data_IF_684546253140
#
_entry.id   IF_684546253140
#
_cell.length_a   1.000
_cell.length_b   1.000
_cell.length_c   1.000
_cell.angle_alpha   90.00
_cell.angle_beta   90.00
_cell.angle_gamma   90.00
#
_symmetry.space_group_name_H-M   'P 1'
#
loop_
_entity.id
_entity.type
_entity.pdbx_description
1 polymer ?
#
# COMPACT_ATOMS: atom_id res chain seq x y z
N UNK A 1 -13.46 25.84 25.35
CA UNK A 1 -13.60 26.33 23.87
C UNK A 1 -13.49 24.63 22.79
N UNK A 2 -14.33 24.03 22.87
CA UNK A 2 -14.47 22.96 21.79
C UNK A 2 -14.08 22.72 20.75
N UNK A 3 -12.83 21.63 20.49
CA UNK A 3 -12.84 21.65 19.33
C UNK A 3 -13.41 20.32 18.29
N UNK A 4 -13.94 20.96 17.68
CA UNK A 4 -14.30 19.83 16.62
C UNK A 4 -14.04 19.08 15.91
N UNK A 5 -13.71 17.44 16.48
CA UNK A 5 -13.21 16.96 15.80
C UNK A 5 -13.88 16.76 14.37
N UNK A 6 -13.32 16.74 13.37
CA UNK A 6 -13.99 16.64 11.51
C UNK A 6 -13.67 14.75 11.86
N UNK A 7 -14.98 14.39 11.41
CA UNK A 7 -15.00 12.89 11.29
C UNK A 7 -14.77 13.29 9.81
N UNK A 8 -14.29 12.39 9.06
CA UNK A 8 -14.68 12.46 7.31
C UNK A 8 -15.57 11.36 7.07
N UNK A 9 -16.84 11.41 6.34
CA UNK A 9 -17.81 10.21 6.57
C UNK A 9 -17.12 9.38 4.98
N UNK A 10 -16.69 8.48 5.32
CA UNK A 10 -16.21 7.58 4.08
C UNK A 10 -17.69 7.09 3.30
N UNK A 11 -17.88 7.93 2.49
CA UNK A 11 -19.08 7.16 1.55
C UNK A 11 -18.61 6.27 0.64
N UNK A 12 -19.30 5.02 0.49
CA UNK A 12 -18.63 4.14 -0.54
C UNK A 12 -19.53 4.71 -1.87
N UNK A 13 -18.66 4.75 -3.21
CA UNK A 13 -18.75 5.13 -4.23
C UNK A 13 -18.87 3.62 -5.18
N UNK A 14 -20.22 2.95 -5.27
CA UNK A 14 -19.94 1.78 -6.16
C UNK A 14 -20.25 2.19 -7.46
N UNK A 15 -19.65 1.96 -8.07
CA UNK A 15 -19.43 2.39 -10.03
C UNK A 15 -20.05 1.59 -10.80
N UNK A 16 -21.20 2.50 -10.98
CA UNK A 16 -22.48 1.92 -11.87
C UNK A 16 -21.78 2.66 -12.93
N UNK A 17 -21.92 1.33 -14.51
CA UNK A 17 -21.72 2.29 -15.63
C UNK A 17 -22.63 2.63 -15.86
N UNK A 18 -22.58 3.80 -16.35
CA UNK A 18 -24.16 4.48 -17.83
C UNK A 18 -23.53 4.81 -18.86
N UNK A 19 -24.15 3.96 -20.09
CA UNK A 19 -23.65 4.45 -20.92
C UNK A 19 -25.04 5.28 -21.76
N UNK A 20 -24.26 6.28 -22.34
CA UNK A 20 -25.22 7.19 -22.86
C UNK A 20 -24.60 7.97 -24.14
N UNK A 21 -25.31 7.43 -25.02
CA UNK A 21 -25.37 8.14 -26.64
C UNK A 21 -26.81 8.78 -26.83
N UNK A 22 -25.91 10.41 -27.30
CA UNK A 22 -26.68 10.99 -27.69
C UNK A 22 -25.98 12.68 -28.44
N UNK A 23 -26.73 12.21 -29.94
CA UNK A 23 -26.50 13.14 -31.24
C UNK A 23 -26.23 14.99 -30.43
N UNK A 24 -26.03 15.60 -31.06
CA UNK A 24 -26.10 17.00 -32.21
C UNK A 24 -26.77 17.81 -32.13
N UNK A 25 -26.30 18.97 -32.32
CA UNK A 25 -26.53 20.29 -32.84
C UNK A 25 -25.72 21.68 -32.48
N UNK A 26 -25.19 22.47 -33.19
CA UNK A 26 -24.55 23.21 -33.67
C UNK A 26 -25.43 24.84 -33.30
N UNK A 27 -24.51 25.89 -33.74
CA UNK A 27 -24.54 27.32 -33.74
C UNK A 27 -23.08 28.13 -33.48
N UNK A 28 -23.08 28.52 -34.07
CA UNK A 28 -22.27 29.72 -34.04
C UNK A 28 -22.57 30.81 -33.41
N UNK A 29 -20.81 31.56 -33.27
CA UNK A 29 -21.04 32.79 -33.15
C UNK A 29 -19.57 33.20 -32.98
N UNK A 30 -19.03 34.08 -33.60
CA UNK A 30 -17.77 35.13 -33.50
C UNK A 30 -17.95 35.84 -32.61
N UNK A 31 -16.71 36.03 -31.52
CA UNK A 31 -16.60 37.08 -30.80
C UNK A 31 -15.04 37.03 -31.09
N UNK A 32 -14.88 38.39 -31.61
CA UNK A 32 -12.83 38.67 -31.86
C UNK A 32 -12.45 39.01 -30.54
N UNK A 33 -11.02 38.08 -30.71
CA UNK A 33 -9.92 38.15 -29.88
C UNK A 33 -9.67 39.45 -29.82
N UNK A 34 -8.86 40.03 -28.37
CA UNK A 34 -7.69 41.11 -28.39
C UNK A 34 -6.26 40.23 -28.75
N UNK A 35 -5.29 40.41 -29.23
CA UNK A 35 -4.50 39.15 -29.05
C UNK A 35 -3.68 40.39 -27.88
N UNK A 36 -3.60 39.63 -27.08
CA UNK A 36 -2.65 39.61 -25.92
C UNK A 36 -1.09 38.84 -26.65
N UNK A 37 -0.12 39.48 -26.83
CA UNK A 37 1.16 39.12 -26.83
C UNK A 37 1.61 38.43 -25.36
N UNK A 38 1.55 37.27 -25.01
CA UNK A 38 1.85 37.02 -23.52
C UNK A 38 2.83 36.25 -23.92
N UNK A 39 4.51 36.56 -24.45
CA UNK A 39 5.54 35.73 -24.92
C UNK A 39 5.64 34.41 -23.32
N UNK A 40 5.23 33.29 -24.05
CA UNK A 40 5.76 32.28 -23.01
C UNK A 40 7.49 32.17 -22.47
N UNK A 41 7.62 33.05 -21.30
CA UNK A 41 9.18 32.62 -20.72
C UNK A 41 9.42 31.22 -21.63
N UNK A 42 10.73 31.59 -21.71
CA UNK A 42 11.44 30.67 -22.59
C UNK A 42 11.33 28.94 -21.23
N UNK A 43 11.35 28.15 -22.60
CA UNK A 43 11.49 26.67 -21.31
C UNK A 43 12.54 26.19 -20.90
N UNK A 44 12.88 26.68 -19.78
CA UNK A 44 13.83 26.06 -18.82
C UNK A 44 13.89 24.59 -19.15
N UNK A 45 15.39 24.32 -19.87
CA UNK A 45 15.96 23.23 -20.07
C UNK A 45 15.88 22.14 -18.90
N UNK A 46 14.82 21.06 -18.92
CA UNK A 46 14.62 20.25 -17.92
C UNK A 46 15.43 19.98 -16.99
N UNK A 47 15.65 19.68 -15.62
CA UNK A 47 16.42 19.54 -14.05
C UNK A 47 16.65 18.19 -15.07
N UNK A 48 16.49 17.42 -15.28
CA UNK A 48 17.13 16.18 -16.12
C UNK A 48 17.27 15.87 -17.60
N UNK A 49 18.03 14.71 -17.82
CA UNK A 49 18.22 14.21 -19.20
C UNK A 49 17.73 12.59 -19.35
N UNK A 50 16.19 12.23 -19.53
CA UNK A 50 16.41 10.67 -18.90
C UNK A 50 17.35 9.48 -20.21
N UNK A 51 17.88 8.45 -20.05
CA UNK A 51 18.88 7.85 -20.89
C UNK A 51 17.22 7.23 -21.25
N UNK A 52 17.82 6.18 -22.72
CA UNK A 52 17.25 5.79 -23.52
C UNK A 52 16.68 4.04 -22.48
N UNK A 53 14.97 3.81 -22.32
CA UNK A 53 14.49 3.35 -22.16
C UNK A 53 14.52 1.97 -22.25
N UNK A 54 15.44 1.67 -23.39
CA UNK A 54 15.98 0.35 -23.59
C UNK A 54 16.88 -0.23 -22.59
N UNK A 55 17.65 0.91 -21.99
CA UNK A 55 18.86 0.58 -21.69
C UNK A 55 18.85 0.46 -19.80
N UNK A 56 17.38 0.36 -19.39
CA UNK A 56 16.62 0.97 -18.03
C UNK A 56 17.07 -0.87 -17.99
N UNK A 57 18.20 -1.18 -16.78
CA UNK A 57 18.63 -2.47 -16.15
C UNK A 57 17.32 -2.90 -15.40
N UNK A 58 17.23 -4.58 -15.32
CA UNK A 58 16.16 -4.79 -14.50
C UNK A 58 15.94 -4.40 -12.90
N UNK A 59 15.10 -4.01 -12.08
CA UNK A 59 15.15 -3.52 -10.77
C UNK A 59 15.76 -4.61 -9.97
N UNK A 60 15.07 -5.80 -9.65
CA UNK A 60 15.19 -7.35 -9.29
C UNK A 60 16.94 -7.42 -8.96
N UNK A 61 17.78 -7.10 -10.60
CA UNK A 61 19.01 -7.61 -10.63
C UNK A 61 19.87 -6.05 -9.83
N UNK A 62 18.89 -5.11 -9.85
CA UNK A 62 20.47 -3.83 -9.16
C UNK A 62 19.81 -3.83 -7.81
N UNK A 63 18.85 -4.44 -7.19
CA UNK A 63 18.93 -5.07 -5.95
C UNK A 63 18.95 -6.10 -5.20
N UNK A 64 19.27 -7.60 -6.09
CA UNK A 64 18.88 -8.35 -5.62
C UNK A 64 20.31 -8.85 -4.57
N UNK A 65 20.93 -8.42 -3.87
CA UNK A 65 22.06 -8.18 -3.45
C UNK A 65 21.81 -7.72 -1.71
N UNK A 66 20.45 -6.91 -1.65
CA UNK A 66 20.08 -6.38 -0.47
C UNK A 66 18.45 -6.38 -0.28
N UNK A 67 17.86 -6.55 -0.77
CA UNK A 67 15.92 -7.20 -0.91
C UNK A 67 15.30 -7.31 -2.26
N UNK A 68 14.45 -8.09 -2.02
CA UNK A 68 13.57 -8.23 -2.74
C UNK A 68 12.71 -6.77 -3.38
N UNK A 69 12.56 -6.88 -4.95
CA UNK A 69 11.75 -5.76 -5.58
C UNK A 69 10.56 -6.60 -6.24
N UNK A 70 9.62 -5.83 -5.54
CA UNK A 70 7.83 -6.09 -5.50
C UNK A 70 7.02 -5.34 -5.83
N UNK A 71 5.77 -5.43 -6.21
CA UNK A 71 4.80 -4.62 -6.29
C UNK A 71 3.49 -5.35 -6.28
N UNK A 72 2.50 -4.06 -5.51
CA UNK A 72 1.63 -4.94 -5.75
C UNK A 72 0.44 -4.88 -6.89
N UNK A 73 -0.27 -5.73 -7.46
CA UNK A 73 -0.96 -5.82 -8.77
C UNK A 73 -1.99 -6.36 -8.73
N UNK A 74 -3.36 -5.93 -10.08
CA UNK A 74 -4.69 -7.56 -9.60
C UNK A 74 -4.24 -8.57 -10.77
N UNK A 75 -5.18 -9.07 -10.96
CA UNK A 75 -4.72 -9.75 -12.12
C UNK A 75 -4.80 -9.82 -13.37
N UNK A 76 -5.84 -8.57 -13.23
CA UNK A 76 -6.71 -8.51 -14.94
C UNK A 76 -5.34 -7.45 -15.63
N UNK A 77 -3.72 -7.35 -14.76
CA UNK A 77 -2.43 -6.67 -15.01
C UNK A 77 -2.09 -7.90 -15.62
N UNK A 78 -1.96 -9.11 -15.41
CA UNK A 78 -1.36 -9.84 -16.10
C UNK A 78 -1.71 -10.61 -17.27
N UNK A 79 -2.65 -10.11 -17.74
CA UNK A 79 -3.76 -10.29 -19.08
C UNK A 79 -3.19 -9.25 -20.03
N UNK A 80 -2.19 -8.10 -19.60
CA UNK A 80 -1.61 -7.20 -20.54
C UNK A 80 -0.53 -7.41 -20.88
N UNK A 81 -0.18 -7.51 -22.31
CA UNK A 81 1.27 -8.19 -22.69
C UNK A 81 2.66 -7.03 -21.87
N UNK A 82 2.29 -5.52 -21.90
CA UNK A 82 3.57 -5.10 -21.35
C UNK A 82 2.73 -4.96 -19.89
N UNK A 83 2.27 -4.77 -19.26
CA UNK A 83 2.28 -4.91 -17.63
C UNK A 83 2.93 -6.24 -17.19
N UNK A 84 2.87 -7.59 -17.99
CA UNK A 84 3.05 -9.01 -17.36
C UNK A 84 4.77 -8.75 -17.72
N UNK A 85 5.09 -8.35 -18.87
CA UNK A 85 6.37 -8.21 -19.28
C UNK A 85 7.40 -7.28 -18.33
N UNK A 86 6.83 -6.25 -17.97
CA UNK A 86 7.27 -4.99 -16.47
C UNK A 86 7.29 -5.80 -15.81
N UNK A 87 6.67 -6.73 -15.10
CA UNK A 87 6.09 -7.25 -13.96
C UNK A 87 7.34 -8.43 -13.96
N UNK A 88 7.44 -9.19 -15.19
CA UNK A 88 8.71 -10.40 -15.20
C UNK A 88 10.10 -9.90 -15.32
N UNK A 89 10.38 -8.40 -15.82
CA UNK A 89 11.44 -7.72 -15.93
C UNK A 89 12.38 -7.53 -15.02
N UNK A 90 10.98 -7.06 -14.30
CA UNK A 90 12.21 -5.92 -13.00
C UNK A 90 11.32 -6.58 -11.76
N UNK A 91 10.65 -7.06 -11.20
CA UNK A 91 10.19 -7.65 -9.80
C UNK A 91 11.26 -9.37 -9.27
N UNK A 92 10.87 -9.36 -8.44
CA UNK A 92 11.08 -10.52 -7.81
C UNK A 92 10.18 -11.00 -6.87
N UNK A 93 9.18 -10.38 -6.53
CA UNK A 93 7.78 -10.82 -5.65
C UNK A 93 7.01 -9.58 -6.51
N UNK A 94 5.65 -11.01 -5.87
CA UNK A 94 3.83 -10.12 -6.47
C UNK A 94 3.30 -10.31 -4.95
N UNK A 95 2.91 -8.95 -4.56
CA UNK A 95 1.57 -9.17 -3.75
C UNK A 95 0.55 -8.91 -4.73
N UNK A 96 -0.62 -9.39 -4.18
CA UNK A 96 -2.30 -9.42 -4.70
C UNK A 96 -2.83 -8.06 -4.06
N UNK A 97 -2.91 -7.01 -4.85
CA UNK A 97 -3.62 -5.58 -4.69
C UNK A 97 -4.64 -5.84 -3.57
N UNK A 98 -5.96 -6.72 -4.30
CA UNK A 98 -7.09 -7.10 -3.50
C UNK A 98 -7.13 -8.38 -3.82
N UNK A 99 -6.92 -9.67 -4.24
CA UNK A 99 -7.48 -11.28 -4.83
C UNK A 99 -6.91 -11.96 -3.82
N UNK A 100 -6.60 -11.37 -2.41
CA UNK A 100 -6.26 -12.27 -1.18
C UNK A 100 -7.00 -11.47 -0.17
N UNK A 101 -7.57 -10.31 -0.48
CA UNK A 101 -8.32 -9.87 1.03
C UNK A 101 -9.36 -10.27 1.28
N UNK A 102 -9.97 -10.55 2.83
CA UNK A 102 -11.27 -11.36 3.20
C UNK A 102 -12.24 -10.64 2.07
N UNK A 103 -12.63 -9.70 2.07
CA UNK A 103 -13.78 -9.46 0.95
C UNK A 103 -14.21 -10.18 -0.64
N UNK A 104 -13.04 -10.77 -1.35
CA UNK A 104 -12.43 -11.34 -2.41
C UNK A 104 -12.69 -12.65 -1.74
N UNK A 105 -11.91 -13.45 -1.59
CA UNK A 105 -11.43 -14.57 -0.67
C UNK A 105 -13.03 -15.07 -0.50
N UNK A 106 -13.66 -14.79 0.97
CA UNK A 106 -14.72 -15.29 1.55
C UNK A 106 -15.50 -14.03 1.73
N UNK A 107 -16.21 -13.54 0.32
CA UNK A 107 -17.40 -12.31 0.38
C UNK A 107 -19.18 -12.63 0.91
N UNK A 108 -18.96 -14.34 1.35
CA UNK A 108 -20.07 -15.14 1.82
C UNK A 108 -19.36 -16.00 2.46
N UNK A 109 -20.17 -16.63 3.98
CA UNK A 109 -19.47 -17.76 5.17
C UNK A 109 -19.15 -18.78 3.94
N UNK A 110 -18.25 -19.23 3.99
CA UNK A 110 -17.27 -20.13 2.98
C UNK A 110 -17.95 -21.79 3.40
N UNK A 111 -18.58 -21.92 4.45
CA UNK A 111 -19.38 -22.98 5.25
C UNK A 111 -20.50 -23.60 4.11
N UNK A 112 -21.25 -21.94 3.68
CA UNK A 112 -22.68 -22.04 2.60
C UNK A 112 -21.87 -22.11 1.30
N UNK A 113 -21.15 -21.47 0.95
CA UNK A 113 -20.91 -21.20 -0.61
C UNK A 113 -19.02 -21.74 -0.99
N UNK A 114 -18.39 -22.31 -0.38
CA UNK A 114 -16.83 -22.23 -0.20
C UNK A 114 -15.95 -21.05 -0.58
N UNK A 115 -14.74 -20.92 -0.66
CA UNK A 115 -13.99 -20.17 -0.79
C UNK A 115 -13.53 -19.42 -2.35
N UNK A 116 -13.58 -18.15 -2.67
CA UNK A 116 -12.72 -17.62 -4.34
C UNK A 116 -11.40 -17.06 -4.66
N UNK A 117 -10.93 -19.19 -4.65
CA UNK A 117 -9.65 -18.75 -4.61
C UNK A 117 -8.87 -18.27 -5.82
N UNK A 118 -9.49 -18.31 -6.84
CA UNK A 118 -9.64 -18.18 -8.42
C UNK A 118 -8.82 -17.10 -9.00
N UNK A 119 -9.06 -15.78 -8.54
CA UNK A 119 -8.23 -14.94 -8.97
C UNK A 119 -7.02 -15.02 -8.43
N UNK A 120 -6.73 -15.20 -6.59
CA UNK A 120 -5.62 -15.36 -6.10
C UNK A 120 -4.30 -16.57 -6.60
N UNK A 121 -5.21 -17.70 -6.79
CA UNK A 121 -4.50 -18.56 -7.71
C UNK A 121 -3.88 -18.30 -8.87
N UNK A 122 -4.49 -17.61 -9.78
CA UNK A 122 -4.10 -16.93 -11.34
C UNK A 122 -3.07 -15.95 -10.78
N UNK A 123 -2.90 -15.12 -9.79
CA UNK A 123 -1.31 -14.41 -9.35
C UNK A 123 -0.43 -15.28 -8.85
N UNK A 124 -0.58 -16.48 -8.09
CA UNK A 124 0.38 -17.67 -7.45
C UNK A 124 0.89 -18.36 -8.95
N UNK A 125 0.25 -18.64 -9.91
CA UNK A 125 0.23 -19.60 -10.89
C UNK A 125 1.68 -19.10 -11.52
N UNK A 126 1.15 -16.92 -12.20
CA UNK A 126 1.42 -16.70 -12.69
C UNK A 126 3.05 -16.62 -12.29
N UNK A 127 3.16 -15.91 -10.43
CA UNK A 127 4.41 -16.08 -9.70
C UNK A 127 5.42 -17.31 -10.14
N UNK A 128 4.79 -18.47 -9.62
CA UNK A 128 5.77 -19.60 -9.78
C UNK A 128 6.03 -19.92 -11.10
N UNK A 129 5.36 -19.23 -12.04
CA UNK A 129 5.82 -19.75 -13.42
C UNK A 129 7.22 -18.70 -14.07
N UNK A 130 7.15 -17.86 -13.54
CA UNK A 130 8.52 -16.55 -13.50
C UNK A 130 9.59 -16.77 -12.40
N UNK A 131 9.59 -17.60 -11.18
CA UNK A 131 10.48 -17.44 -10.32
C UNK A 131 10.47 -16.50 -9.36
N UNK A 132 9.09 -15.93 -9.30
CA UNK A 132 8.65 -14.85 -8.77
C UNK A 132 7.79 -14.96 -6.71
N UNK A 133 8.62 -14.55 -6.22
CA UNK A 133 8.08 -15.25 -4.48
C UNK A 133 5.99 -14.09 -4.33
N UNK A 134 5.55 -14.67 -3.55
CA UNK A 134 4.34 -13.77 -3.41
C UNK A 134 4.31 -13.86 -1.59
N UNK A 135 3.89 -12.33 -1.51
CA UNK A 135 3.60 -11.73 -0.58
C UNK A 135 2.42 -11.94 -0.30
N UNK A 136 1.34 -12.46 1.07
CA UNK A 136 -0.05 -12.17 1.19
C UNK A 136 -0.36 -11.21 1.93
N UNK A 137 -1.64 -10.37 1.09
CA UNK A 137 -2.15 -9.46 1.63
C UNK A 137 -3.24 -8.97 1.41
N UNK A 138 -4.23 -9.74 2.54
CA UNK A 138 -4.02 -9.74 3.91
C UNK A 138 -5.18 -10.35 4.55
N UNK A 139 -4.59 -11.29 6.14
CA UNK A 139 -5.42 -12.04 6.31
C UNK A 139 -6.89 -11.15 7.03
N UNK A 140 -6.43 -10.38 7.89
CA UNK A 140 -7.05 -9.52 8.50
C UNK A 140 -6.97 -8.03 8.28
N UNK A 141 -7.93 -7.27 8.01
CA UNK A 141 -8.20 -5.80 7.76
C UNK A 141 -9.44 -5.40 8.58
N UNK A 142 -9.17 -4.04 8.97
CA UNK A 142 -10.75 -3.14 10.04
C UNK A 142 -12.22 -2.94 8.24
N UNK A 143 -11.06 -2.72 7.40
CA UNK A 143 -11.89 -2.12 6.03
C UNK A 143 -12.26 -3.37 5.15
N UNK A 144 -13.17 -3.52 4.93
CA UNK A 144 -13.77 -4.94 3.66
C UNK A 144 -13.73 -5.97 4.56
N UNK A 145 -13.77 -6.23 6.29
CA UNK A 145 -14.40 -7.19 6.42
C UNK A 145 -15.51 -7.89 6.21
N UNK A 146 -15.98 -8.91 6.13
CA UNK A 146 -16.82 -9.29 5.54
C UNK A 146 -18.26 -9.82 6.25
N UNK A 147 -19.33 -9.72 6.66
CA UNK A 147 -20.82 -9.05 8.05
C UNK A 147 -20.64 -10.59 8.33
N UNK A 148 -20.39 -11.38 7.66
CA UNK A 148 -20.74 -13.14 8.02
C UNK A 148 -19.23 -13.10 9.48
N UNK A 149 -18.64 -12.64 9.02
CA UNK A 149 -17.63 -13.09 10.41
C UNK A 149 -18.32 -12.50 11.76
N UNK A 150 -19.28 -11.13 11.96
CA UNK A 150 -20.10 -10.96 12.97
C UNK A 150 -21.36 -11.11 12.96
N UNK A 151 -21.56 -12.17 12.62
CA UNK A 151 -23.19 -12.40 12.82
C UNK A 151 -23.63 -13.28 13.94
N UNK A 152 -24.63 -12.89 14.71
CA UNK A 152 -24.79 -14.27 15.81
C UNK A 152 -25.54 -13.45 16.92
N UNK A 153 -25.67 -13.95 18.16
CA UNK A 153 -26.39 -13.97 19.15
C UNK A 153 -25.56 -12.81 20.30
N UNK A 154 -25.23 -11.48 19.81
CA UNK A 154 -24.29 -10.51 20.53
C UNK A 154 -24.93 -9.94 21.68
N UNK A 155 -26.12 -9.59 21.56
CA UNK A 155 -26.71 -9.17 23.09
C UNK A 155 -27.58 -10.18 24.26
N UNK A 156 -27.84 -11.48 23.32
CA UNK A 156 -28.56 -11.81 24.31
C UNK A 156 -27.71 -13.51 24.74
N UNK A 157 -26.35 -14.11 24.51
CA UNK A 157 -25.03 -14.84 24.33
C UNK A 157 -24.21 -13.92 24.47
N UNK A 158 -23.41 -12.94 25.14
CA UNK A 158 -21.87 -12.31 24.58
C UNK A 158 -20.69 -13.17 24.46
N UNK A 159 -20.93 -14.19 25.76
CA UNK A 159 -19.63 -15.35 25.53
C UNK A 159 -19.81 -16.00 24.31
N UNK A 160 -20.89 -16.61 24.21
CA UNK A 160 -21.30 -17.87 22.95
C UNK A 160 -21.10 -16.34 21.60
N UNK A 161 -21.48 -15.35 21.26
CA UNK A 161 -20.49 -14.73 20.10
C UNK A 161 -19.29 -14.67 20.21
N UNK A 162 -18.55 -13.90 20.82
CA UNK A 162 -17.17 -13.93 20.94
C UNK A 162 -16.81 -15.25 20.87
N UNK A 163 -17.15 -16.16 20.95
CA UNK A 163 -16.73 -17.56 21.17
C UNK A 163 -16.82 -17.97 19.24
N UNK A 164 -17.92 -17.94 18.79
CA UNK A 164 -18.04 -17.87 17.14
C UNK A 164 -17.77 -17.29 16.35
N UNK A 165 -17.27 -15.77 16.46
CA UNK A 165 -16.57 -14.93 16.03
C UNK A 165 -14.90 -15.35 15.47
N UNK A 166 -14.16 -15.81 16.92
CA UNK A 166 -13.10 -16.53 17.52
C UNK A 166 -13.23 -17.58 16.27
N UNK A 167 -14.28 -18.86 16.37
CA UNK A 167 -13.99 -20.04 15.56
C UNK A 167 -13.41 -19.22 14.04
N UNK A 168 -14.82 -18.65 13.59
CA UNK A 168 -14.76 -18.17 12.03
C UNK A 168 -13.39 -17.42 11.95
N UNK A 169 -12.54 -16.97 12.73
CA UNK A 169 -11.58 -15.94 12.38
C UNK A 169 -10.17 -17.33 11.83
N UNK A 170 -10.72 -18.41 13.38
CA UNK A 170 -9.16 -19.26 13.11
C UNK A 170 -9.40 -20.37 11.94
N UNK A 171 -10.86 -20.32 11.65
CA UNK A 171 -11.35 -21.57 10.84
C UNK A 171 -10.65 -21.00 9.21
N UNK A 172 -11.03 -19.48 8.99
CA UNK A 172 -10.69 -18.51 7.46
C UNK A 172 -9.56 -18.63 7.60
N UNK A 173 -8.69 -18.23 8.60
CA UNK A 173 -7.31 -18.43 8.59
C UNK A 173 -6.08 -19.11 8.02
N UNK A 174 -7.01 -20.19 8.91
CA UNK A 174 -6.03 -21.74 8.51
C UNK A 174 -6.48 -22.18 7.32
N UNK A 175 -7.55 -21.89 6.65
CA UNK A 175 -8.01 -22.45 5.40
C UNK A 175 -6.93 -21.22 4.19
N UNK A 176 -7.15 -20.39 4.52
CA UNK A 176 -6.54 -19.49 3.40
C UNK A 176 -4.89 -19.70 3.52
N UNK A 177 -4.44 -19.70 4.84
CA UNK A 177 -2.74 -19.85 5.03
C UNK A 177 -2.43 -21.76 4.21
N UNK A 178 -3.29 -22.41 4.72
CA UNK A 178 -3.45 -24.15 4.09
C UNK A 178 -3.35 -23.96 2.87
N UNK A 179 -4.07 -23.19 1.92
CA UNK A 179 -4.30 -23.19 0.31
C UNK A 179 -3.05 -22.78 -0.32
N UNK A 180 -2.62 -21.40 0.37
CA UNK A 180 -1.39 -20.77 -0.19
C UNK A 180 0.00 -21.31 0.20
N UNK A 181 -0.07 -22.50 1.61
CA UNK A 181 0.83 -22.89 1.89
C UNK A 181 2.09 -23.30 0.71
N UNK A 182 3.50 -22.87 0.65
CA UNK A 182 4.74 -23.53 0.20
C UNK A 182 4.51 -22.48 -1.05
N UNK A 183 3.78 -21.63 -1.05
CA UNK A 183 3.67 -20.43 -2.49
C UNK A 183 4.24 -19.63 -1.81
N UNK A 184 3.07 -18.80 -0.89
CA UNK A 184 3.53 -17.62 0.02
C UNK A 184 4.52 -17.54 1.10
N UNK A 185 5.64 -16.27 0.78
CA UNK A 185 6.63 -16.44 1.73
C UNK A 185 6.48 -15.80 3.24
N UNK A 186 5.18 -15.01 3.08
CA UNK A 186 5.00 -13.68 4.09
C UNK A 186 3.69 -13.21 3.87
N UNK A 187 3.48 -13.63 4.94
CA UNK A 187 1.34 -12.78 5.30
C UNK A 187 1.95 -11.69 5.92
N UNK A 188 0.67 -10.78 5.41
CA UNK A 188 0.38 -9.48 6.45
C UNK A 188 -0.78 -10.18 7.26
N UNK A 189 -0.56 -10.93 8.56
CA UNK A 189 -1.53 -11.26 9.09
C UNK A 189 -1.95 -10.42 9.36
N UNK A 190 -2.00 -9.68 10.18
CA UNK A 190 -3.39 -7.95 10.36
C UNK A 190 -2.59 -6.67 9.82
N UNK A 191 -3.26 -6.23 9.41
CA UNK A 191 -3.42 -4.62 8.48
C UNK A 191 -4.21 -3.86 9.26
N UNK A 192 -3.43 -2.55 9.72
CA UNK A 192 -3.78 -1.25 10.00
C UNK A 192 -4.55 -1.39 11.89
N UNK A 193 -3.74 -1.98 12.69
CA UNK A 193 -4.55 -2.72 14.15
C UNK A 193 -4.27 -1.73 15.02
N UNK A 194 -2.86 -0.26 14.49
CA UNK A 194 -2.84 0.90 15.52
C UNK A 194 -3.24 1.69 15.22
N UNK A 195 -3.79 2.32 16.34
CA UNK A 195 -4.50 3.42 16.39
C UNK A 195 -3.92 5.05 15.68
N UNK A 196 -4.11 6.12 14.56
CA UNK A 196 -4.09 7.14 14.76
C UNK A 196 -4.02 8.49 15.74
N UNK A 197 -4.60 7.97 16.85
CA UNK A 197 -4.54 8.76 18.19
C UNK A 197 -3.56 8.87 18.74
N UNK A 198 -2.75 9.51 18.86
CA UNK A 198 -1.43 9.30 20.15
C UNK A 198 -1.73 8.79 21.26
N UNK A 199 -1.58 7.77 21.86
CA UNK A 199 -1.40 7.44 23.06
C UNK A 199 -2.78 6.43 23.05
N UNK A 200 -3.53 6.09 21.80
CA UNK A 200 -4.76 5.18 21.94
C UNK A 200 -3.94 4.05 20.95
N UNK A 201 -3.88 2.82 21.92
CA UNK A 201 -2.91 1.99 21.19
C UNK A 201 -3.43 1.41 20.14
N UNK A 202 -4.40 0.55 19.97
CA UNK A 202 -5.51 -0.14 19.35
C UNK A 202 -6.52 0.59 19.05
N UNK A 203 -6.92 0.50 17.14
CA UNK A 203 -8.06 0.79 16.21
C UNK A 203 -9.45 0.47 17.16
N UNK A 204 -9.57 0.97 17.72
CA UNK A 204 -11.31 0.43 18.51
C UNK A 204 -12.43 1.20 17.75
N UNK A 205 -12.38 1.26 16.37
CA UNK A 205 -13.67 1.26 16.03
C UNK A 205 -13.68 0.59 14.70
N UNK A 206 -12.12 -1.02 14.80
CA UNK A 206 -12.23 -2.13 13.88
C UNK A 206 -13.43 -2.64 14.03
N UNK A 207 -14.37 -3.55 13.33
CA UNK A 207 -15.34 -4.41 13.47
C UNK A 207 -14.69 -5.24 14.33
N UNK A 208 -13.68 -6.11 14.01
CA UNK A 208 -12.78 -7.00 14.59
C UNK A 208 -12.31 -6.79 16.39
N UNK A 209 -12.02 -5.49 16.69
CA UNK A 209 -11.84 -5.09 18.27
C UNK A 209 -13.16 -4.93 18.85
N UNK A 210 -14.33 -4.38 18.48
CA UNK A 210 -15.59 -4.30 18.21
C UNK A 210 -16.15 -5.84 19.02
N UNK A 211 -16.17 -6.33 17.51
CA UNK A 211 -16.74 -7.96 18.29
C UNK A 211 -15.97 -8.56 19.63
N UNK A 212 -14.74 -8.50 19.80
CA UNK A 212 -13.97 -9.13 20.81
C UNK A 212 -14.16 -8.49 22.12
N UNK A 213 -14.72 -6.90 22.21
CA UNK A 213 -14.95 -6.24 23.40
C UNK A 213 -16.51 -6.83 24.09
N UNK A 214 -16.96 -7.11 23.28
CA UNK A 214 -18.77 -7.74 23.69
C UNK A 214 -18.57 -8.54 24.60
N UNK A 215 -19.86 -7.97 25.95
CA UNK A 215 -19.43 -8.51 27.25
C UNK A 215 -18.26 -8.76 27.70
N UNK A 216 -17.40 -7.56 27.72
CA UNK A 216 -16.18 -7.07 28.68
C UNK A 216 -15.18 -7.92 28.09
N UNK A 217 -15.22 -8.81 26.89
CA UNK A 217 -13.84 -9.37 26.71
C UNK A 217 -12.76 -8.36 26.07
N UNK A 218 -11.62 -8.84 25.63
CA UNK A 218 -10.54 -8.35 25.58
C UNK A 218 -10.63 -7.96 24.14
N UNK A 219 -11.16 -6.70 23.32
CA UNK A 219 -11.03 -6.38 22.09
C UNK A 219 -9.88 -6.50 20.88
N UNK A 220 -8.61 -6.74 21.38
CA UNK A 220 -7.46 -6.46 21.17
C UNK A 220 -6.82 -8.34 20.80
N UNK A 221 -7.61 -9.24 21.38
CA UNK A 221 -7.35 -10.77 21.36
C UNK A 221 -7.61 -11.17 20.37
N UNK A 222 -8.24 -10.91 19.36
CA UNK A 222 -7.96 -11.15 17.82
C UNK A 222 -6.73 -11.20 17.12
N UNK A 223 -5.66 -10.36 17.42
CA UNK A 223 -4.61 -10.26 16.60
C UNK A 223 -3.74 -11.41 16.94
N UNK A 224 -3.41 -11.89 18.72
CA UNK A 224 -2.75 -12.63 19.05
C UNK A 224 -3.62 -14.23 17.83
N UNK A 225 -4.86 -14.51 18.17
CA UNK A 225 -5.46 -15.24 17.72
C UNK A 225 -5.33 -15.70 16.08
N UNK A 226 -5.21 -14.50 15.56
CA UNK A 226 -4.75 -14.61 14.10
C UNK A 226 -3.21 -15.11 14.00
N UNK A 227 -1.99 -14.79 14.14
CA UNK A 227 -1.03 -14.74 14.49
C UNK A 227 -0.68 -16.72 14.35
N UNK A 228 -1.18 -16.93 15.64
CA UNK A 228 -1.06 -18.22 16.34
C UNK A 228 -1.73 -18.94 15.10
N UNK A 229 -3.14 -19.03 14.44
CA UNK A 229 -3.90 -19.73 13.39
C UNK A 229 -2.52 -19.86 12.13
N UNK A 230 -1.98 -18.26 11.48
CA UNK A 230 -1.59 -18.14 10.46
C UNK A 230 -0.21 -19.37 11.07
N UNK A 231 0.54 -19.40 11.57
CA UNK A 231 1.62 -20.16 12.21
C UNK A 231 1.57 -21.14 12.57
N UNK A 232 -0.05 -22.13 12.96
CA UNK A 232 -0.10 -23.10 12.76
C UNK A 232 -0.38 -23.85 11.44
N UNK A 233 -1.32 -22.95 11.00
CA UNK A 233 -1.41 -23.52 9.30
C UNK A 233 -0.09 -23.51 8.83
N UNK A 234 0.65 -22.95 8.50
CA UNK A 234 2.43 -22.43 7.68
C UNK A 234 3.21 -22.51 9.14
N UNK A 235 4.24 -23.28 9.29
CA UNK A 235 5.07 -22.85 9.77
C UNK A 235 6.72 -22.28 9.63
N UNK A 236 6.55 -22.21 8.47
CA UNK A 236 7.76 -21.74 7.02
C UNK A 236 7.06 -20.16 6.41
N UNK A 237 6.22 -19.71 6.55
CA UNK A 237 5.93 -18.85 6.44
C UNK A 237 5.96 -17.11 7.29
N UNK A 238 6.54 -15.97 6.80
CA UNK A 238 7.55 -14.99 7.58
C UNK A 238 5.66 -14.18 7.90
N UNK A 239 5.48 -13.70 9.36
CA UNK A 239 4.31 -13.45 9.99
C UNK A 239 4.20 -12.07 10.05
N UNK A 240 3.76 -10.93 9.45
CA UNK A 240 4.02 -9.53 9.49
C UNK A 240 2.78 -8.88 10.00
N UNK A 241 3.01 -7.85 10.89
CA UNK A 241 1.69 -6.50 10.95
C UNK A 241 2.38 -5.69 9.63
N UNK A 242 1.03 -4.97 9.14
CA UNK A 242 1.33 -4.46 8.49
C UNK A 242 0.72 -3.09 8.61
N UNK A 243 1.29 -1.44 8.34
CA UNK A 243 0.84 -0.45 8.96
C UNK A 243 0.98 0.69 8.33
N UNK A 244 0.66 1.85 7.96
CA UNK A 244 1.12 3.10 7.55
C UNK A 244 1.37 4.11 8.36
N UNK A 245 1.98 4.87 7.85
CA UNK A 245 2.50 6.26 8.72
C UNK A 245 3.30 5.97 9.99
N UNK A 246 4.12 4.95 9.45
CA UNK A 246 5.15 4.38 10.53
C UNK A 246 6.22 5.01 11.00
N UNK A 247 6.56 6.04 10.03
CA UNK A 247 7.38 6.94 9.92
C UNK A 247 6.96 8.17 11.48
N UNK A 248 5.78 8.45 11.39
CA UNK A 248 5.31 9.33 12.36
C UNK A 248 5.10 8.84 14.17
N UNK A 249 6.16 9.84 14.59
CA UNK A 249 6.35 9.05 16.02
C UNK A 249 5.39 9.00 16.98
N UNK A 250 4.40 9.33 16.76
CA UNK A 250 2.72 9.06 17.75
C UNK A 250 2.39 7.76 17.05
N UNK A 251 2.03 7.19 15.88
CA UNK A 251 1.93 6.03 15.15
C UNK A 251 2.29 4.91 15.78
N UNK A 252 3.78 5.00 15.17
CA UNK A 252 4.80 4.02 15.84
C UNK A 252 4.90 3.80 17.29
N UNK A 253 4.96 4.46 17.78
CA UNK A 253 4.84 4.52 19.22
C UNK A 253 3.14 3.84 19.46
N UNK A 254 2.40 3.82 18.85
CA UNK A 254 1.66 2.87 19.09
C UNK A 254 1.49 1.17 18.33
N UNK A 255 2.22 1.13 17.14
CA UNK A 255 2.38 -0.20 16.56
C UNK A 255 2.98 -1.06 17.42
N UNK A 256 4.30 0.03 17.89
CA UNK A 256 5.47 -0.77 18.82
C UNK A 256 4.88 -1.41 20.28
N UNK A 257 3.90 -0.54 20.81
CA UNK A 257 3.11 -0.99 21.69
C UNK A 257 2.87 -2.27 21.97
N UNK A 258 1.62 -3.04 20.70
CA UNK A 258 1.84 -3.78 19.98
C UNK A 258 2.36 -4.81 20.01
N UNK A 259 3.47 -4.13 19.40
CA UNK A 259 4.71 -5.43 18.70
C UNK A 259 5.19 -5.77 20.29
N UNK A 260 5.61 -5.32 21.07
CA UNK A 260 6.06 -5.70 22.32
C UNK A 260 5.01 -6.30 23.07
N UNK A 261 3.44 -5.99 23.13
CA UNK A 261 2.84 -6.98 23.65
C UNK A 261 2.52 -8.67 23.17
N UNK A 262 2.72 -8.86 21.81
CA UNK A 262 2.69 -9.68 20.96
C UNK A 262 4.12 -10.42 21.21
N UNK A 263 5.17 -10.16 21.23
CA UNK A 263 6.58 -10.83 21.88
C UNK A 263 6.46 -11.25 23.46
N UNK A 264 6.02 -10.17 23.98
CA UNK A 264 6.00 -10.53 25.87
C UNK A 264 4.99 -11.89 25.67
N UNK A 265 4.28 -12.27 24.92
CA UNK A 265 3.26 -13.47 25.55
C UNK A 265 3.74 -14.44 24.06
N UNK A 266 5.09 -14.45 23.58
CA UNK A 266 5.39 -15.47 22.79
C UNK A 266 4.15 -15.43 21.50
N UNK A 267 3.40 -14.69 21.11
CA UNK A 267 2.97 -14.55 19.77
C UNK A 267 4.19 -14.87 18.76
N UNK A 268 3.94 -15.76 17.49
CA UNK A 268 4.57 -16.09 16.88
C UNK A 268 4.78 -15.21 14.96
N UNK A 269 5.39 -13.42 15.87
CA UNK A 269 5.48 -12.51 14.89
C UNK A 269 6.85 -12.27 14.52
N UNK A 270 7.53 -12.21 13.13
CA UNK A 270 8.92 -12.05 12.63
C UNK A 270 9.14 -10.82 11.95
N UNK A 271 7.89 -10.02 11.73
CA UNK A 271 8.60 -8.46 11.32
C UNK A 271 7.54 -7.54 11.24
N UNK A 272 7.90 -6.85 10.82
CA UNK A 272 6.61 -5.46 10.71
C UNK A 272 6.43 -4.43 9.03
N UNK A 273 5.19 -4.84 8.56
CA UNK A 273 5.13 -4.27 6.75
C UNK A 273 5.20 -2.42 7.21
N UNK A 274 5.94 -2.01 6.50
CA UNK A 274 5.67 -0.60 6.33
C UNK A 274 4.97 -0.19 5.05
N UNK A 275 4.32 -0.01 5.04
CA UNK A 275 3.24 0.39 3.67
C UNK A 275 3.97 1.38 2.65
N UNK A 276 4.28 2.89 3.74
CA UNK A 276 5.22 4.37 3.25
C UNK A 276 4.17 4.60 1.39
N UNK A 277 2.66 4.89 2.17
CA UNK A 277 1.97 5.44 1.44
C UNK A 277 2.64 7.22 1.93
N UNK A 278 3.79 7.57 1.15
CA UNK A 278 3.98 8.59 1.28
C UNK A 278 3.92 10.03 0.11
N UNK A 279 4.47 11.66 0.56
CA UNK A 279 4.44 12.36 -0.15
C UNK A 279 5.74 13.10 -0.37
N UNK A 280 6.02 14.20 -1.57
CA UNK A 280 7.07 14.49 -1.60
C UNK A 280 8.05 15.08 -0.44
N UNK A 281 7.58 15.76 1.07
CA UNK A 281 8.28 16.31 1.66
C UNK A 281 8.22 15.08 3.14
N UNK A 282 8.00 13.64 2.35
CA UNK A 282 8.15 12.38 3.72
C UNK A 282 9.62 12.82 4.58
N UNK A 283 9.88 12.64 5.34
CA UNK A 283 11.01 12.93 6.64
C UNK A 283 11.94 10.95 6.10
N UNK A 284 12.79 11.18 5.14
CA UNK A 284 13.66 10.04 5.04
C UNK A 284 14.52 9.66 6.57
N UNK A 285 15.05 10.48 7.78
CA UNK A 285 15.58 10.12 8.97
C UNK A 285 14.59 9.77 9.69
N UNK A 286 12.68 10.01 9.56
CA UNK A 286 11.73 9.39 10.41
C UNK A 286 11.77 7.75 9.68
N UNK A 287 12.03 7.62 8.83
CA UNK A 287 11.64 6.16 7.78
C UNK A 287 12.71 5.68 8.73
N UNK A 288 13.71 6.00 8.58
CA UNK A 288 15.42 5.06 9.03
C UNK A 288 14.88 4.96 10.70
N UNK A 289 14.25 6.09 11.24
CA UNK A 289 14.23 5.54 12.66
C UNK A 289 12.84 4.63 13.00
N UNK A 290 11.93 4.53 11.78
CA UNK A 290 10.85 3.40 12.27
C UNK A 290 11.59 1.82 11.95
N UNK A 291 12.70 1.96 10.65
CA UNK A 291 13.42 0.48 10.36
C UNK A 291 13.90 0.26 11.91
N UNK A 292 14.62 1.33 12.19
CA UNK A 292 15.58 0.88 13.22
C UNK A 292 15.00 0.50 14.57
N UNK A 293 13.95 1.38 14.90
CA UNK A 293 12.68 0.68 16.38
C UNK A 293 12.71 -0.72 15.98
N UNK A 294 12.49 -1.08 14.84
CA UNK A 294 11.79 -2.65 14.50
C UNK A 294 12.95 -3.63 14.69
N UNK A 295 14.15 -3.32 14.12
CA UNK A 295 15.54 -3.66 14.42
C UNK A 295 15.74 -3.90 15.94
N UNK A 296 16.07 -2.90 16.58
CA UNK A 296 16.02 -3.12 18.28
C UNK A 296 15.26 -3.97 18.76
N UNK A 297 14.50 -4.76 18.38
CA UNK A 297 13.19 -5.93 18.86
C UNK A 297 13.70 -7.37 17.79
N UNK A 298 15.00 -7.30 17.23
CA UNK A 298 15.18 -8.47 16.02
C UNK A 298 14.36 -8.79 15.63
N UNK A 299 13.36 -7.94 14.55
CA UNK A 299 12.64 -8.42 13.80
C UNK A 299 12.86 -7.35 12.62
N UNK A 300 12.29 -8.23 11.20
CA UNK A 300 12.57 -7.95 9.56
C UNK A 300 11.62 -7.07 9.22
N UNK A 301 12.04 -5.89 8.70
CA UNK A 301 11.16 -5.10 8.14
C UNK A 301 11.01 -5.26 6.87
N UNK A 302 10.08 -4.97 6.22
CA UNK A 302 9.31 -4.98 5.17
C UNK A 302 8.84 -3.83 4.59
N UNK A 303 9.24 -3.13 3.17
CA UNK A 303 8.50 -1.95 2.96
C UNK A 303 7.60 -2.65 1.49
N UNK A 304 5.75 -2.57 2.22
CA UNK A 304 5.04 -2.99 1.50
C UNK A 304 4.13 -2.60 0.48
N UNK A 305 4.42 -1.22 0.74
CA UNK A 305 2.74 -0.06 -0.07
C UNK A 305 3.74 0.79 -0.73
N UNK A 306 5.15 0.59 -1.50
CA UNK A 306 5.67 1.82 -1.35
C UNK A 306 5.10 2.50 -2.50
N UNK A 307 4.31 4.01 -2.44
CA UNK A 307 4.22 5.23 -3.52
C UNK A 307 4.66 6.26 -2.90
N UNK A 308 4.99 7.01 -4.19
CA UNK A 308 5.40 8.35 -3.65
C UNK A 308 4.45 9.62 -4.56
N UNK A 309 3.59 9.67 -4.00
CA UNK A 309 2.71 10.98 -4.22
C UNK A 309 3.57 12.53 -4.79
N UNK A 310 3.22 12.77 -6.16
CA UNK A 310 4.00 13.85 -6.58
C UNK A 310 3.48 15.33 -6.02
N UNK A 311 2.46 15.31 -5.06
CA UNK A 311 1.66 16.03 -4.15
C UNK A 311 2.13 16.12 -2.34
N UNK A 312 2.45 17.34 -2.14
CA UNK A 312 2.39 17.06 -0.84
C UNK A 312 1.41 16.90 -0.06
N UNK A 313 1.84 16.16 1.30
CA UNK A 313 0.97 15.62 2.05
C UNK A 313 0.10 16.94 2.55
N UNK A 314 -1.17 16.66 2.85
CA UNK A 314 -2.64 17.07 3.20
C UNK A 314 -2.33 17.88 4.60
N UNK A 315 -1.99 17.33 5.40
CA UNK A 315 -1.09 18.48 6.47
C UNK A 315 -0.32 19.63 6.41
N UNK A 316 0.64 19.18 5.56
CA UNK A 316 1.77 20.21 5.19
C UNK A 316 0.57 21.48 4.56
N UNK A 317 -0.43 20.85 3.15
CA UNK A 317 -1.09 21.94 2.70
C UNK A 317 -2.27 22.74 3.46
N UNK A 318 -2.45 22.40 4.73
CA UNK A 318 -3.22 22.68 5.68
C UNK A 318 -2.78 24.10 6.27
N UNK A 319 -1.28 23.82 6.73
CA UNK A 319 -0.67 24.84 6.83
C UNK A 319 0.01 25.62 5.73
N UNK A 320 0.10 25.50 3.87
CA UNK A 320 0.86 26.50 3.27
C UNK A 320 -0.18 26.51 2.11
N UNK A 321 -1.52 26.18 2.28
CA UNK A 321 -2.68 26.53 1.36
C UNK A 321 -2.88 26.80 -0.15
N UNK A 322 -1.85 27.62 -0.44
CA UNK A 322 -1.93 28.27 -1.74
C UNK A 322 -0.56 27.69 -2.60
N UNK A 323 0.12 26.61 -2.25
CA UNK A 323 1.17 26.41 -2.88
C UNK A 323 0.95 25.55 -3.85
N UNK A 324 1.61 25.67 -5.41
CA UNK A 324 1.12 24.71 -6.12
C UNK A 324 0.82 23.26 -6.21
N UNK A 325 1.94 22.61 -5.33
CA UNK A 325 1.87 20.94 -4.81
C UNK A 325 0.56 20.51 -4.08
N UNK A 326 0.00 21.96 -3.50
CA UNK A 326 -1.02 21.30 -2.50
C UNK A 326 -2.79 21.59 -3.36
N UNK A 327 -2.85 22.21 -4.46
CA UNK A 327 -4.18 22.94 -5.60
C UNK A 327 -3.70 22.14 -6.75
N UNK A 328 -2.56 21.71 -6.91
CA UNK A 328 -2.50 21.86 -8.92
C UNK A 328 -3.31 20.51 -9.03
N UNK A 329 -3.69 20.10 -10.23
CA UNK A 329 -3.92 18.68 -11.02
C UNK A 329 -2.79 18.98 -12.32
N UNK A 330 -2.05 18.25 -11.90
CA UNK A 330 -0.76 18.26 -13.32
C UNK A 330 -1.36 17.09 -14.25
N UNK A 331 -2.60 16.22 -14.34
CA UNK A 331 -2.86 14.97 -14.97
C UNK A 331 -1.93 14.27 -15.00
N UNK A 332 -2.07 13.37 -16.73
CA UNK A 332 -0.65 12.38 -16.82
C UNK A 332 0.68 13.22 -17.30
N UNK A 333 1.04 14.61 -17.01
CA UNK A 333 2.21 15.12 -17.54
C UNK A 333 2.59 16.28 -16.55
N UNK A 334 2.85 15.55 -15.89
CA UNK A 334 3.36 16.53 -14.41
C UNK A 334 5.11 17.38 -15.12
N UNK A 335 4.72 18.57 -14.29
CA UNK A 335 5.89 19.28 -14.31
C UNK A 335 7.52 18.23 -14.01
N UNK A 336 8.62 18.88 -14.96
CA UNK A 336 9.83 18.18 -14.89
C UNK A 336 10.54 18.32 -13.35
N UNK A 337 9.84 19.51 -13.04
CA UNK A 337 10.48 20.15 -12.08
C UNK A 337 9.85 19.08 -9.93
N UNK A 338 8.68 18.66 -10.23
CA UNK A 338 8.08 18.23 -9.51
C UNK A 338 8.56 16.40 -9.85
N UNK A 339 8.51 15.90 -10.56
CA UNK A 339 9.16 14.62 -11.79
C UNK A 339 10.39 14.58 -10.80
N UNK A 340 11.58 15.73 -10.77
CA UNK A 340 12.87 15.32 -9.99
C UNK A 340 12.68 15.67 -8.46
N UNK A 341 12.22 16.28 -8.27
CA UNK A 341 11.60 16.19 -6.50
C UNK A 341 11.39 14.72 -6.53
N UNK A 342 10.08 14.33 -6.82
CA UNK A 342 10.18 12.98 -6.69
C UNK A 342 11.10 11.71 -6.72
N UNK A 343 11.90 11.74 -7.81
CA UNK A 343 12.94 11.13 -8.03
C UNK A 343 14.28 10.94 -7.35
N UNK A 344 14.37 12.50 -6.35
CA UNK A 344 15.34 12.82 -5.33
C UNK A 344 15.12 12.25 -4.07
N UNK A 345 13.52 12.19 -3.50
CA UNK A 345 12.96 11.12 -2.30
C UNK A 345 12.99 9.99 -2.57
N UNK A 346 12.89 9.49 -4.15
CA UNK A 346 12.95 7.75 -4.25
C UNK A 346 14.55 7.34 -4.27
N UNK A 347 15.14 8.31 -4.54
CA UNK A 347 16.72 8.12 -4.45
C UNK A 347 17.14 7.46 -2.74
N UNK A 348 16.70 8.80 -2.14
CA UNK A 348 16.81 9.08 -0.47
C UNK A 348 16.53 8.07 0.09
N UNK A 349 15.30 7.60 0.08
CA UNK A 349 14.66 6.41 0.21
C UNK A 349 15.08 4.91 0.43
N UNK A 350 15.76 4.84 -1.30
CA UNK A 350 16.17 3.66 -1.24
C UNK A 350 17.79 3.75 -1.06
N UNK A 351 18.29 4.23 -0.61
CA UNK A 351 19.45 5.14 0.26
C UNK A 351 19.24 4.29 1.46
N UNK A 352 18.25 4.64 2.06
CA UNK A 352 17.90 4.52 3.75
C UNK A 352 17.66 2.85 3.66
N UNK A 353 16.97 2.33 2.81
CA UNK A 353 16.49 0.95 2.64
C UNK A 353 17.49 0.03 2.15
N UNK A 354 18.80 0.40 1.66
CA UNK A 354 19.96 -0.44 1.43
C UNK A 354 21.15 0.26 2.97
N UNK A 355 20.56 1.01 3.47
CA UNK A 355 21.63 1.09 4.36
C UNK A 355 21.36 0.51 6.19
N UNK A 356 19.47 -0.73 5.64
CA UNK A 356 19.21 -1.06 6.62
C UNK A 356 19.12 -2.77 5.69
N UNK A 357 19.95 -3.17 5.02
CA UNK A 357 19.82 -4.36 4.60
C UNK A 357 20.00 -5.33 5.33
N UNK A 358 20.26 -5.40 6.43
CA UNK A 358 20.76 -6.40 7.41
C UNK A 358 19.21 -6.56 7.99
N UNK A 359 18.07 -6.09 7.59
CA UNK A 359 16.68 -6.22 8.50
C UNK A 359 15.97 -5.90 7.27
N UNK A 360 15.70 -5.24 6.31
CA UNK A 360 14.85 -5.11 4.98
C UNK A 360 15.08 -5.98 4.34
N UNK A 361 14.08 -6.96 3.93
CA UNK A 361 14.15 -8.13 3.34
C UNK A 361 13.39 -8.19 1.95
N UNK A 362 12.99 -7.20 1.56
CA UNK A 362 11.77 -6.67 0.92
C UNK A 362 11.38 -5.28 0.25
N UNK A 363 11.43 -4.50 -0.73
CA UNK A 363 10.72 -3.38 -0.98
C UNK A 363 9.37 -3.57 -2.27
N UNK A 364 8.59 -3.52 -1.88
CA UNK A 364 7.55 -3.18 -2.77
C UNK A 364 6.58 -2.07 -2.77
N UNK A 365 6.05 -1.64 -3.91
CA UNK A 365 5.57 -0.11 -4.87
C UNK A 365 4.28 -1.17 -4.76
N UNK A 366 3.34 0.45 -4.20
CA UNK A 366 1.65 -0.14 -4.46
C UNK A 366 1.73 -0.23 -5.61
N UNK A 367 1.36 -0.70 -6.86
CA UNK A 367 1.56 -0.79 -8.10
C UNK A 367 2.56 -0.49 -8.98
N UNK A 368 2.93 -0.82 -10.12
CA UNK A 368 3.94 -0.83 -11.16
C UNK A 368 4.22 0.20 -11.83
N UNK A 369 2.93 1.14 -12.54
CA UNK A 369 2.84 2.15 -13.42
C UNK A 369 1.65 3.44 -12.77
N UNK A 370 1.70 4.42 -13.49
CA UNK A 370 1.11 5.66 -12.58
C UNK A 370 -0.56 5.10 -13.74
N UNK A 371 -0.44 4.32 -14.36
CA UNK A 371 -1.87 4.20 -15.19
C UNK A 371 -2.45 3.47 -14.13
N UNK A 372 -2.02 2.82 -13.36
CA UNK A 372 -3.22 2.08 -12.22
C UNK A 372 -2.41 1.91 -11.03
N UNK A 373 -3.05 3.39 -10.38
CA UNK A 373 -2.63 3.41 -8.97
C UNK A 373 -3.87 4.14 -8.50
N UNK A 374 -4.23 3.86 -7.10
CA UNK A 374 -5.15 4.01 -6.40
C UNK A 374 -5.68 5.57 -6.11
N UNK A 375 -4.31 6.22 -5.65
CA UNK A 375 -4.39 7.66 -5.29
C UNK A 375 -4.82 8.29 -6.01
N UNK A 376 -5.05 8.35 -7.59
CA UNK A 376 -5.82 9.07 -8.14
C UNK A 376 -7.43 9.07 -7.92
N UNK A 377 -7.67 7.95 -7.55
CA UNK A 377 -9.40 7.89 -7.25
C UNK A 377 -9.26 8.25 -5.73
N UNK A 378 -8.71 7.86 -4.73
CA UNK A 378 -8.36 8.05 -3.32
C UNK A 378 -8.17 9.88 -3.19
N UNK A 379 -7.17 10.49 -3.75
CA UNK A 379 -7.19 12.14 -3.89
C UNK A 379 -8.03 12.96 -4.52
N UNK A 380 -8.70 12.33 -5.71
CA UNK A 380 -9.88 12.75 -6.29
C UNK A 380 -8.77 13.35 -7.73
N UNK A 381 -7.52 13.33 -8.17
CA UNK A 381 -6.88 14.01 -8.96
C UNK A 381 -5.88 13.22 -9.38
N UNK A 382 -5.37 13.38 -10.54
CA UNK A 382 -4.42 12.53 -11.16
C UNK A 382 -2.89 12.43 -10.55
N UNK A 383 -2.00 11.43 -9.99
CA UNK A 383 -1.75 11.28 -9.37
C UNK A 383 -0.48 10.27 -10.47
N UNK A 384 0.96 10.62 -10.29
CA UNK A 384 1.80 9.50 -10.62
C UNK A 384 2.75 9.11 -9.94
N UNK A 385 2.31 8.46 -8.60
CA UNK A 385 3.55 8.34 -7.65
C UNK A 385 4.44 7.21 -7.84
N UNK A 386 4.75 6.07 -9.11
CA UNK A 386 5.40 5.27 -9.42
C UNK A 386 6.85 5.53 -9.88
N UNK A 387 7.65 4.37 -10.42
CA UNK A 387 8.65 4.26 -11.10
C UNK A 387 8.14 4.76 -12.46
N UNK A 388 7.63 4.20 -13.12
CA UNK A 388 6.97 3.82 -14.48
C UNK A 388 5.69 4.98 -14.53
N UNK A 389 5.76 5.29 -15.68
CA UNK A 389 4.68 6.15 -16.37
C UNK A 389 3.30 6.07 -16.80
N UNK A 390 2.31 6.80 -17.26
CA UNK A 390 1.50 6.04 -17.73
C UNK A 390 1.56 5.07 -19.01
N UNK A 391 2.53 5.44 -19.68
CA UNK A 391 2.49 4.55 -20.64
C UNK A 391 4.01 3.42 -20.18
N UNK A 392 4.13 3.41 -19.22
CA UNK A 392 5.22 2.21 -18.67
C UNK A 392 6.36 2.49 -18.85
N UNK A 393 7.22 4.12 -19.63
CA UNK A 393 8.36 3.91 -19.48
C UNK A 393 9.05 4.49 -18.15
N UNK A 394 10.51 4.23 -17.74
CA UNK A 394 11.14 4.30 -16.63
C UNK A 394 11.17 6.00 -16.36
N UNK A 395 10.56 6.52 -15.22
CA UNK A 395 10.64 7.63 -15.04
C UNK A 395 11.97 8.32 -14.29
N UNK A 396 12.04 9.55 -14.01
CA UNK A 396 13.40 10.07 -13.54
C UNK A 396 13.51 9.36 -11.76
N UNK A 397 12.39 9.01 -11.05
CA UNK A 397 12.51 8.47 -9.76
C UNK A 397 13.13 6.85 -10.61
N UNK A 398 12.79 6.20 -11.29
CA UNK A 398 13.12 4.83 -11.58
C UNK A 398 15.19 5.21 -11.82
N UNK A 399 15.67 5.91 -12.61
CA UNK A 399 16.44 6.27 -13.40
C UNK A 399 17.29 6.33 -11.87
N UNK A 400 17.20 7.46 -11.05
CA UNK A 400 17.66 7.80 -10.10
C UNK A 400 18.08 6.91 -9.08
N UNK A 401 17.29 5.19 -8.87
CA UNK A 401 17.32 4.72 -7.71
C UNK A 401 18.23 3.32 -8.66
N UNK A 402 18.32 3.64 -10.41
CA UNK A 402 19.32 2.28 -10.40
C UNK A 402 20.52 2.88 -10.80
N UNK A 403 20.64 4.24 -11.53
CA UNK A 403 22.14 4.79 -11.51
C UNK A 403 22.52 5.96 -11.18
N UNK A 404 23.54 5.67 -10.04
CA UNK A 404 23.93 6.49 -9.30
C UNK A 404 24.87 7.70 -9.98
N UNK A 405 25.11 8.24 -11.10
CA UNK A 405 25.62 9.09 -11.90
C UNK A 405 24.29 9.66 -12.60
N UNK A 406 23.06 9.06 -12.47
CA UNK A 406 21.78 10.10 -13.12
C UNK A 406 21.94 11.18 -12.26
N UNK A 407 22.00 12.59 -12.96
CA UNK A 407 21.85 13.89 -13.08
C UNK A 407 20.75 13.96 -12.57
N UNK A 408 20.45 14.89 -11.20
CA UNK A 408 19.12 15.62 -11.20
C UNK A 408 19.88 16.68 -11.12
N UNK A 409 19.54 17.99 -11.60
CA UNK A 409 20.16 19.34 -11.39
C UNK A 409 18.98 20.13 -10.32
N UNK A 410 19.59 20.48 -9.28
CA UNK A 410 18.48 21.11 -8.00
C UNK A 410 18.48 22.84 -8.73
N UNK A 411 17.29 23.46 -8.93
CA UNK A 411 17.29 24.64 -9.63
C UNK A 411 17.92 25.53 -8.02
N UNK A 412 18.94 26.14 -7.84
CA UNK A 412 19.52 26.86 -7.18
C UNK A 412 18.76 28.33 -6.63
#
# INVERSE_FOLDING_TARGET
MSRRQMSFPWTCIAAAAVVLAGCGGGGGGSASNPTSNGGNPPASNPPYELPDPASAPALKDSYGGYFRVGGAIEPSQLQVASDANLLTRHLSSLTAENAMKPQTIAPTDPSQSGYVFGPADELVAFARSHGMAVRGHTLLWHFGAPQWFFEGPKDSDPVGYRNLVRQRLEDYITDVVTHFKDDVYAWDVVNEVASDASGAIYRTDSPWYQAFSVGGGDGAEYIEIAFRAARAADPNALLFINEYNTELPAKRANLLAIVDDLISKGVPIDGVGHQLHVSLDVSTHAVSDALTAVEQRNLINHVTELDISIYLDPSTCAAVRASPPCIADYGTSPPASVLAAQALVYRALYNVFKDHDASVESVSTWGIHDAHTWLTSFQGRTNSPLLFDHQRLPKAAFWAIVDPAFAIKTST
#
